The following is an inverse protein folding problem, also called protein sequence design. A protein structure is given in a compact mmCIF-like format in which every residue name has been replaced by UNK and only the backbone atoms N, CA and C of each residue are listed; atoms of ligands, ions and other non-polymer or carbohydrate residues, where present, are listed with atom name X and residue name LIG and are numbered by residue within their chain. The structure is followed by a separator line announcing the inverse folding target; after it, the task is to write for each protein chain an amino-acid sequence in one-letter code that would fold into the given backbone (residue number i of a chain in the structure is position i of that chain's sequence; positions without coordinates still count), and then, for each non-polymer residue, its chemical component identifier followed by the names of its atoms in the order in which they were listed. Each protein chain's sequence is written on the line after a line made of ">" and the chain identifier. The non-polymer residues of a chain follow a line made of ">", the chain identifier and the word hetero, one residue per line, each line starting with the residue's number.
data_IF_880708525478
#
_entry.id   IF_880708525478
#
_cell.length_a   1.000
_cell.length_b   1.000
_cell.length_c   1.000
_cell.angle_alpha   90.00
_cell.angle_beta   90.00
_cell.angle_gamma   90.00
#
_symmetry.space_group_name_H-M   'P 1'
#
loop_
_entity.id
_entity.type
_entity.pdbx_description
1 polymer ?
#
# COMPACT_ATOMS: atom_id res chain seq x y z
N UNK A 1 2.08 -34.29 33.02
CA UNK A 1 2.35 -33.91 31.49
C UNK A 1 1.32 -32.65 31.93
N UNK A 2 1.45 -31.33 31.06
CA UNK A 2 0.79 -30.39 30.31
C UNK A 2 0.39 -29.61 30.93
N UNK A 3 1.56 -28.59 31.68
CA UNK A 3 0.99 -27.34 31.76
C UNK A 3 1.22 -25.97 30.76
N UNK A 4 2.20 -26.41 30.01
CA UNK A 4 2.96 -25.22 29.01
C UNK A 4 2.28 -25.04 27.95
N UNK A 5 1.31 -25.46 27.70
CA UNK A 5 0.51 -25.12 26.58
C UNK A 5 -0.64 -24.02 26.54
N UNK A 6 -1.40 -23.96 28.11
CA UNK A 6 -1.99 -23.00 28.08
C UNK A 6 -1.84 -21.09 27.89
N UNK A 7 -0.92 -21.55 28.76
CA UNK A 7 0.31 -19.96 28.67
C UNK A 7 0.87 -19.39 27.62
N UNK A 8 0.99 -20.24 26.79
CA UNK A 8 1.88 -19.72 25.52
C UNK A 8 0.85 -19.32 24.50
N UNK A 9 -0.61 -19.63 24.55
CA UNK A 9 -1.64 -19.80 23.73
C UNK A 9 -2.50 -18.07 24.03
N UNK A 10 -2.25 -18.36 25.34
CA UNK A 10 -2.99 -17.30 25.87
C UNK A 10 -2.31 -15.98 26.06
N UNK A 11 -0.92 -16.08 25.80
CA UNK A 11 -0.11 -14.69 25.70
C UNK A 11 -0.09 -14.31 23.77
N UNK A 12 -0.56 -15.22 23.49
CA UNK A 12 -0.74 -15.22 21.15
C UNK A 12 -1.80 -14.46 21.59
N UNK A 13 -2.90 -14.75 21.80
CA UNK A 13 -4.23 -14.21 22.13
C UNK A 13 -4.22 -12.79 22.29
N UNK A 14 -3.51 -12.59 23.54
CA UNK A 14 -3.83 -11.00 23.84
C UNK A 14 -2.69 -9.93 22.98
N UNK A 15 -1.83 -10.64 22.50
CA UNK A 15 -1.04 -10.06 21.84
C UNK A 15 -1.71 -9.76 20.16
N UNK A 16 -2.81 -10.34 19.60
CA UNK A 16 -3.09 -10.35 18.43
C UNK A 16 -4.43 -9.55 18.99
N UNK A 17 -4.90 -9.53 20.18
CA UNK A 17 -6.44 -8.54 20.65
C UNK A 17 -5.72 -7.16 20.21
N UNK A 18 -4.27 -6.93 20.95
CA UNK A 18 -4.10 -5.79 21.04
C UNK A 18 -3.77 -4.90 19.78
N UNK A 19 -2.76 -5.78 18.90
CA UNK A 19 -2.64 -5.59 17.37
C UNK A 19 -3.67 -5.26 16.72
N UNK A 20 -5.24 -6.10 16.83
CA UNK A 20 -6.46 -5.57 16.30
C UNK A 20 -7.22 -4.50 17.13
N UNK A 21 -7.28 -3.93 17.81
CA UNK A 21 -7.72 -3.09 19.08
C UNK A 21 -6.84 -1.57 18.46
N UNK A 22 -5.26 -1.61 18.19
CA UNK A 22 -4.14 -0.67 18.15
C UNK A 22 -4.41 -0.45 16.55
N UNK A 23 -5.19 -1.54 15.17
CA UNK A 23 -5.38 -1.27 14.18
C UNK A 23 -7.15 -0.36 14.07
N UNK A 24 -8.00 -0.64 14.63
CA UNK A 24 -8.89 -0.06 14.78
C UNK A 24 -8.97 1.06 15.67
N UNK A 25 -8.23 1.57 16.45
CA UNK A 25 -8.60 2.93 16.70
C UNK A 25 -7.40 3.76 16.00
N UNK A 26 -6.18 3.31 15.34
CA UNK A 26 -5.54 3.87 14.05
C UNK A 26 -6.29 4.35 13.39
N UNK A 27 -7.24 3.59 13.01
CA UNK A 27 -7.82 3.12 11.61
C UNK A 27 -8.85 4.74 11.63
N UNK A 28 -9.75 4.44 12.86
CA UNK A 28 -10.87 5.52 13.71
C UNK A 28 -10.43 7.18 13.32
N UNK A 29 -8.85 7.55 13.62
CA UNK A 29 -8.23 8.20 13.74
C UNK A 29 -7.96 9.24 12.55
N UNK A 30 -7.13 8.46 11.74
CA UNK A 30 -7.44 8.47 10.44
C UNK A 30 -8.04 8.79 9.67
N UNK A 31 -9.62 7.99 9.67
CA UNK A 31 -10.90 8.41 9.31
C UNK A 31 -11.39 9.74 9.37
N UNK A 32 -11.34 10.35 10.67
CA UNK A 32 -12.30 11.07 11.46
C UNK A 32 -11.09 12.60 11.33
N UNK A 33 -9.82 12.54 11.19
CA UNK A 33 -9.15 13.53 11.36
C UNK A 33 -9.00 13.95 9.40
N UNK A 34 -9.28 12.89 8.97
CA UNK A 34 -9.21 12.99 6.97
C UNK A 34 -10.09 13.88 6.35
N UNK A 35 -10.89 14.63 6.80
CA UNK A 35 -12.37 15.18 6.40
C UNK A 35 -12.22 16.32 6.03
N UNK A 36 -11.42 17.24 6.44
CA UNK A 36 -11.20 18.58 6.17
C UNK A 36 -10.83 19.49 5.14
N UNK A 37 -10.24 18.95 4.35
CA UNK A 37 -9.38 18.88 3.25
C UNK A 37 -9.31 18.54 1.76
N UNK A 38 -10.27 17.85 1.38
CA UNK A 38 -10.25 16.42 0.84
C UNK A 38 -11.15 17.34 -0.97
N UNK A 39 -11.35 18.54 -0.90
CA UNK A 39 -12.32 18.99 -1.93
C UNK A 39 -11.47 20.18 -2.69
N UNK A 40 -10.60 20.12 -2.82
CA UNK A 40 -9.55 20.94 -4.21
C UNK A 40 -8.72 20.89 -4.82
N UNK A 41 -8.03 19.82 -4.41
CA UNK A 41 -6.67 18.76 -4.92
C UNK A 41 -6.98 17.83 -5.47
N UNK A 42 -7.82 17.21 -6.07
CA UNK A 42 -8.26 15.83 -6.75
C UNK A 42 -7.65 15.30 -8.29
N UNK A 43 -6.97 16.69 -8.86
CA UNK A 43 -6.49 16.92 -9.84
C UNK A 43 -5.26 16.40 -10.71
N UNK A 44 -4.31 16.58 -9.48
CA UNK A 44 -2.82 16.03 -9.22
C UNK A 44 -2.52 14.52 -9.26
N UNK A 45 -1.76 14.74 -10.80
CA UNK A 45 -0.62 13.66 -10.75
C UNK A 45 -0.18 12.92 -9.38
N UNK A 46 0.47 11.88 -9.43
CA UNK A 46 1.45 11.94 -8.06
C UNK A 46 2.72 12.33 -7.91
N UNK A 47 3.02 12.83 -9.19
CA UNK A 47 4.54 13.64 -9.22
C UNK A 47 4.22 15.21 -8.72
N UNK A 48 2.91 15.73 -8.99
CA UNK A 48 2.30 16.79 -8.93
C UNK A 48 1.66 16.70 -7.08
N UNK A 49 1.70 15.52 -6.38
CA UNK A 49 1.76 15.24 -5.18
C UNK A 49 3.12 15.35 -4.78
N UNK A 50 3.75 14.69 -5.24
CA UNK A 50 5.69 14.97 -4.46
C UNK A 50 6.29 16.40 -4.71
N UNK A 51 5.91 17.59 -5.72
CA UNK A 51 6.42 18.51 -5.74
C UNK A 51 5.42 19.39 -4.72
N UNK A 52 4.34 19.19 -4.47
CA UNK A 52 3.58 20.27 -3.09
C UNK A 52 3.92 20.06 -2.65
N UNK A 53 4.71 18.47 -2.14
CA UNK A 53 5.58 18.13 -0.75
C UNK A 53 6.91 19.04 -0.91
N UNK A 54 7.02 18.63 -1.46
CA UNK A 54 8.37 19.45 -1.75
C UNK A 54 8.56 20.93 -1.86
N UNK A 55 7.14 21.77 -2.09
CA UNK A 55 6.84 23.00 -2.26
C UNK A 55 6.40 23.87 -0.92
N UNK A 56 5.63 22.92 -0.44
CA UNK A 56 5.24 22.96 1.48
C UNK A 56 6.62 23.19 2.40
N UNK A 57 7.55 22.18 1.80
CA UNK A 57 9.20 22.41 3.00
C UNK A 57 9.46 23.58 2.42
N UNK A 58 10.03 23.64 1.34
CA UNK A 58 11.16 24.39 0.82
C UNK A 58 10.64 25.96 0.54
N UNK A 59 9.24 25.96 -0.02
CA UNK A 59 8.37 27.39 -0.13
C UNK A 59 9.19 27.75 -1.33
N UNK A 60 8.85 27.42 -2.52
CA UNK A 60 9.91 27.43 -3.97
C UNK A 60 9.16 28.68 -4.20
N UNK A 61 10.12 29.77 -4.77
CA UNK A 61 9.71 30.64 -5.88
C UNK A 61 9.13 30.00 -7.32
N UNK A 62 8.09 30.68 -7.52
CA UNK A 62 7.43 30.34 -9.14
C UNK A 62 8.73 29.63 -9.97
N UNK A 63 9.83 30.40 -10.22
CA UNK A 63 10.95 30.20 -10.91
C UNK A 63 11.23 28.51 -10.71
N UNK A 64 11.45 28.35 -9.16
CA UNK A 64 11.96 27.37 -8.88
C UNK A 64 11.32 26.36 -8.79
N UNK A 65 9.94 26.64 -8.70
CA UNK A 65 9.17 25.43 -8.86
C UNK A 65 8.91 25.01 -10.70
N UNK A 66 9.01 25.74 -11.19
CA UNK A 66 8.72 25.32 -12.56
C UNK A 66 10.14 24.42 -13.10
N UNK A 67 11.44 24.98 -12.32
CA UNK A 67 12.27 24.35 -13.09
C UNK A 67 12.51 22.67 -12.53
N UNK A 68 12.69 23.22 -10.89
CA UNK A 68 11.77 21.36 -10.63
C UNK A 68 10.84 20.58 -11.82
N UNK A 69 9.81 21.46 -11.27
CA UNK A 69 8.54 20.51 -12.55
C UNK A 69 9.24 19.90 -14.11
N UNK A 70 10.15 20.83 -14.42
CA UNK A 70 11.27 20.50 -15.30
C UNK A 70 12.06 19.36 -15.40
N UNK A 71 12.60 19.37 -14.25
CA UNK A 71 13.53 18.18 -14.01
C UNK A 71 12.67 16.87 -13.82
N UNK A 72 12.15 16.88 -12.74
CA UNK A 72 11.02 15.77 -12.43
C UNK A 72 10.11 15.19 -14.16
N UNK A 73 9.75 15.78 -15.04
CA UNK A 73 9.70 15.56 -15.93
C UNK A 73 10.62 14.78 -16.51
N UNK A 74 11.53 15.11 -17.05
CA UNK A 74 12.71 14.54 -17.94
C UNK A 74 13.25 13.48 -17.11
N UNK A 75 13.07 12.91 -16.22
CA UNK A 75 12.91 11.66 -15.32
C UNK A 75 11.92 10.62 -15.10
N UNK A 76 10.95 11.03 -15.65
CA UNK A 76 9.43 10.76 -15.59
C UNK A 76 9.50 9.41 -16.54
N UNK A 77 10.05 9.00 -17.59
CA UNK A 77 10.12 7.90 -18.71
C UNK A 77 11.02 6.60 -17.90
N UNK A 78 12.09 7.02 -17.43
CA UNK A 78 12.82 6.58 -16.90
C UNK A 78 12.51 5.63 -15.61
N UNK A 79 12.09 6.66 -14.72
CA UNK A 79 11.37 6.05 -13.44
C UNK A 79 10.23 5.48 -13.40
N UNK A 80 9.32 5.47 -14.81
CA UNK A 80 8.21 4.48 -14.71
C UNK A 80 8.72 3.16 -15.58
N UNK A 81 9.90 3.35 -16.44
CA UNK A 81 10.41 2.14 -16.81
C UNK A 81 10.63 0.93 -15.72
N UNK A 82 11.44 1.43 -14.61
CA UNK A 82 12.08 0.67 -13.40
C UNK A 82 10.97 0.49 -12.85
N UNK A 83 9.87 1.39 -12.39
CA UNK A 83 8.64 0.94 -11.89
C UNK A 83 8.40 -0.26 -12.40
N UNK A 84 7.62 -0.33 -13.42
CA UNK A 84 7.36 -1.98 -14.86
C UNK A 84 8.29 -3.03 -14.84
N UNK A 85 9.98 -2.73 -15.22
CA UNK A 85 10.50 -4.03 -14.77
C UNK A 85 10.27 -4.94 -13.31
N UNK A 86 10.23 -3.68 -12.33
CA UNK A 86 10.58 -4.21 -10.83
C UNK A 86 8.78 -4.56 -10.42
N UNK A 87 8.10 -4.00 -11.25
CA UNK A 87 7.03 -4.85 -10.66
C UNK A 87 6.98 -6.07 -11.43
N UNK A 88 7.18 -6.33 -11.97
CA UNK A 88 7.48 -7.70 -13.30
C UNK A 88 8.00 -8.86 -11.90
N UNK A 89 8.99 -8.29 -11.70
CA UNK A 89 10.16 -9.17 -11.12
C UNK A 89 9.48 -9.82 -9.58
N UNK A 90 8.43 -8.92 -8.69
CA UNK A 90 8.06 -8.95 -7.88
C UNK A 90 7.01 -9.81 -7.37
N UNK A 91 6.15 -9.85 -8.64
CA UNK A 91 4.90 -10.37 -9.03
C UNK A 91 5.42 -12.63 -9.28
N UNK A 92 6.92 -12.27 -9.87
CA UNK A 92 7.21 -13.49 -10.23
C UNK A 92 7.22 -14.07 -9.02
N UNK A 93 8.49 -13.36 -7.97
CA UNK A 93 8.89 -13.61 -6.15
C UNK A 93 7.52 -13.79 -5.34
N UNK A 94 6.17 -13.53 -5.85
CA UNK A 94 5.48 -13.56 -4.90
C UNK A 94 4.38 -14.54 -5.43
N UNK A 95 4.63 -15.03 -6.47
CA UNK A 95 4.13 -16.62 -6.68
C UNK A 95 4.60 -17.46 -6.13
N UNK A 96 5.78 -17.60 -6.58
CA UNK A 96 6.95 -18.39 -5.73
C UNK A 96 6.64 -18.78 -4.43
N UNK A 97 6.43 -17.17 -3.90
CA UNK A 97 6.42 -17.45 -2.13
C UNK A 97 4.67 -17.95 -1.84
N UNK A 98 3.10 -17.75 -2.65
CA UNK A 98 2.80 -18.13 -2.44
C UNK A 98 2.17 -19.85 -2.52
N UNK A 99 3.08 -20.35 -3.82
CA UNK A 99 3.11 -21.44 -4.11
C UNK A 99 3.85 -22.72 -2.75
N UNK A 100 5.24 -21.76 -2.38
CA UNK A 100 5.71 -22.32 -1.19
C UNK A 100 5.11 -22.11 0.23
N UNK A 101 4.51 -20.97 0.55
CA UNK A 101 3.70 -21.27 1.50
C UNK A 101 2.65 -22.43 1.46
N UNK A 102 1.77 -22.39 0.00
CA UNK A 102 0.72 -23.81 0.18
C UNK A 102 1.04 -25.13 0.08
N UNK A 103 2.56 -25.57 0.04
CA UNK A 103 2.81 -26.57 0.28
C UNK A 103 2.78 -26.98 1.65
N UNK A 104 2.87 -26.06 2.76
CA UNK A 104 3.38 -26.07 4.53
C UNK A 104 1.89 -25.65 4.80
N UNK A 105 0.73 -25.70 4.32
CA UNK A 105 -0.87 -25.66 4.52
C UNK A 105 -1.67 -26.60 4.62
N UNK A 106 -2.15 -27.13 5.57
CA UNK A 106 -3.54 -28.23 5.66
C UNK A 106 -4.33 -27.53 4.61
N UNK A 107 -5.54 -28.74 4.76
CA UNK A 107 -6.08 -28.02 3.65
C UNK A 107 -7.47 -26.97 4.49
N UNK A 108 -7.89 -26.64 5.60
CA UNK A 108 -8.52 -25.77 5.87
C UNK A 108 -7.88 -24.84 5.65
N UNK A 109 -6.48 -24.78 6.31
CA UNK A 109 -5.92 -23.12 6.13
C UNK A 109 -5.29 -22.89 4.38
N UNK A 110 -5.15 -24.09 3.51
CA UNK A 110 -5.20 -23.59 2.08
C UNK A 110 -6.45 -23.04 2.04
N UNK A 111 -7.38 -23.12 2.29
CA UNK A 111 -8.64 -22.37 1.53
C UNK A 111 -9.02 -20.97 2.56
N UNK A 112 -8.74 -20.69 3.65
CA UNK A 112 -8.24 -19.57 4.29
C UNK A 112 -7.33 -18.57 3.69
N UNK A 113 -6.37 -19.24 3.26
CA UNK A 113 -4.67 -18.50 2.83
C UNK A 113 -5.44 -18.62 1.29
N UNK A 114 -6.48 -19.31 0.21
CA UNK A 114 -6.72 -18.76 -1.24
C UNK A 114 -7.49 -17.32 -0.85
N UNK A 115 -8.93 -17.60 0.23
CA UNK A 115 -9.63 -16.31 0.18
C UNK A 115 -8.78 -15.31 0.66
N UNK A 116 -7.91 -14.73 1.71
CA UNK A 116 -7.27 -14.13 2.18
C UNK A 116 -6.11 -13.37 0.59
N UNK A 117 -5.54 -14.57 -0.22
CA UNK A 117 -4.97 -14.38 -2.01
C UNK A 117 -6.26 -13.17 -2.02
N UNK A 118 -6.91 -13.61 -2.60
CA UNK A 118 -8.60 -13.20 -3.58
C UNK A 118 -8.75 -11.81 -3.27
N UNK A 119 -9.03 -11.50 -2.16
CA UNK A 119 -9.60 -10.19 -1.12
C UNK A 119 -8.21 -9.19 -1.66
N UNK A 120 -7.10 -8.90 -1.08
CA UNK A 120 -5.66 -8.94 -1.37
C UNK A 120 -5.34 -8.16 -3.10
N UNK A 121 -6.15 -9.10 -4.09
CA UNK A 121 -5.38 -9.26 -5.45
C UNK A 121 -6.99 -8.51 -5.73
N UNK A 122 -8.04 -8.73 -5.25
CA UNK A 122 -8.61 -7.59 -5.74
C UNK A 122 -9.23 -6.10 -5.34
N UNK A 123 -8.37 -6.14 -4.29
CA UNK A 123 -8.05 -4.56 -3.79
C UNK A 123 -6.84 -3.83 -4.09
N UNK A 124 -5.89 -5.10 -5.00
CA UNK A 124 -4.88 -4.20 -5.59
C UNK A 124 -5.72 -3.95 -6.95
N UNK A 125 -6.47 -4.50 -7.72
CA UNK A 125 -6.70 -4.59 -9.33
C UNK A 125 -8.04 -3.25 -9.00
N UNK A 126 -8.35 -3.05 -8.13
CA UNK A 126 -9.42 -2.00 -7.93
C UNK A 126 -8.65 -0.60 -8.17
N UNK A 127 -7.67 -0.46 -7.26
CA UNK A 127 -6.42 0.36 -6.91
C UNK A 127 -6.05 0.76 -8.40
N UNK A 128 -5.59 -0.47 -9.16
CA UNK A 128 -4.67 -0.19 -10.32
C UNK A 128 -6.13 0.66 -11.44
N UNK A 129 -7.26 -0.17 -11.71
CA UNK A 129 -8.33 0.02 -12.41
C UNK A 129 -8.37 1.83 -11.89
N UNK A 130 -8.29 2.52 -10.84
CA UNK A 130 -8.80 4.16 -10.34
C UNK A 130 -7.33 4.89 -11.19
N UNK A 131 -6.42 4.67 -11.26
CA UNK A 131 -5.27 4.71 -11.27
C UNK A 131 -5.11 5.04 -12.79
N UNK A 132 -5.57 3.71 -13.64
CA UNK A 132 -6.01 3.90 -15.15
C UNK A 132 -6.88 4.96 -15.34
N UNK A 133 -8.20 4.41 -14.76
CA UNK A 133 -9.12 5.82 -15.21
C UNK A 133 -8.87 6.93 -15.07
N UNK A 134 -8.16 7.54 -14.38
CA UNK A 134 -7.67 8.61 -13.53
C UNK A 134 -7.01 9.34 -15.11
N UNK A 135 -5.98 8.49 -15.89
CA UNK A 135 -5.18 8.81 -17.05
C UNK A 135 -5.84 9.09 -17.87
N UNK A 136 -7.50 8.61 -18.69
CA UNK A 136 -7.72 8.71 -19.90
C UNK A 136 -8.78 9.71 -20.01
N UNK A 137 -9.38 10.36 -18.82
CA UNK A 137 -10.03 11.47 -18.54
C UNK A 137 -9.28 12.70 -18.17
#
# INVERSE_FOLDING_TARGET
>A
MTVVGRSKVWAAAVVIAAFVAGIAVGGAATAALGDRDRDRDRERSPRLSYIDRLDRELQFTPEQRDSVVAILRRHDATTKEIWRESRQRFEEVRTQLRADIMKVLNDEQRERYQAFIARSDSLRAARERRERGERRD
#
